data_IF_124754215982
#
_entry.id   IF_124754215982
#
_cell.length_a   1.000
_cell.length_b   1.000
_cell.length_c   1.000
_cell.angle_alpha   90.00
_cell.angle_beta   90.00
_cell.angle_gamma   90.00
#
_symmetry.space_group_name_H-M   'P 1'
#
loop_
_entity.id
_entity.type
_entity.pdbx_description
1 polymer ?
#
# COMPACT_ATOMS: atom_id res chain seq x y z
N UNK A 1 2.70 -10.41 7.69
CA UNK A 1 1.88 -8.89 7.83
C UNK A 1 2.57 -8.92 9.40
N UNK A 2 2.10 -7.68 9.39
CA UNK A 2 1.71 -6.91 10.90
C UNK A 2 1.49 -5.50 10.73
N UNK A 3 0.84 -5.13 12.11
CA UNK A 3 1.22 -3.58 12.23
C UNK A 3 2.23 -2.91 13.16
N UNK A 4 2.96 -2.04 12.69
CA UNK A 4 4.12 -1.20 13.52
C UNK A 4 2.86 0.36 13.90
N UNK A 5 3.76 0.50 14.66
CA UNK A 5 2.78 1.70 16.01
C UNK A 5 4.45 2.29 16.04
N UNK A 6 4.75 4.07 15.50
CA UNK A 6 5.54 4.21 15.99
C UNK A 6 5.06 5.58 17.53
N UNK A 7 5.51 5.27 18.42
CA UNK A 7 5.65 5.92 19.36
C UNK A 7 4.76 7.32 19.79
N UNK A 8 3.50 7.42 20.14
CA UNK A 8 2.87 8.67 20.50
C UNK A 8 1.87 8.95 19.69
N UNK A 9 1.19 8.82 18.32
CA UNK A 9 0.33 9.18 17.79
C UNK A 9 -0.52 8.10 16.81
N UNK A 10 -1.65 7.70 16.67
CA UNK A 10 -2.42 6.93 15.84
C UNK A 10 -1.81 6.75 14.73
N UNK A 11 -0.59 6.46 14.65
CA UNK A 11 0.41 6.01 13.29
C UNK A 11 0.87 4.97 13.51
N UNK A 12 -0.77 4.03 13.92
CA UNK A 12 -0.87 2.44 13.33
C UNK A 12 -0.17 2.20 11.33
N UNK A 13 0.11 1.34 11.06
CA UNK A 13 0.42 1.30 9.77
C UNK A 13 0.89 -0.28 9.25
N UNK A 14 -0.10 -0.87 8.35
CA UNK A 14 -0.04 -1.85 8.50
C UNK A 14 1.12 -2.09 7.23
N UNK A 15 2.04 -3.28 7.72
CA UNK A 15 2.85 -3.58 6.61
C UNK A 15 3.31 -5.07 6.36
N UNK A 16 4.29 -5.58 5.43
CA UNK A 16 4.23 -6.59 5.07
C UNK A 16 5.55 -6.75 5.13
N UNK A 17 6.28 -8.35 5.28
CA UNK A 17 7.81 -8.88 5.58
C UNK A 17 7.54 -9.97 4.29
N UNK A 18 8.77 -9.99 4.00
CA UNK A 18 9.66 -11.44 3.27
C UNK A 18 9.76 -12.37 4.24
N UNK A 19 10.16 -13.57 4.15
CA UNK A 19 10.73 -14.77 4.57
C UNK A 19 11.47 -14.18 6.17
N UNK A 20 11.04 -14.51 6.94
CA UNK A 20 11.82 -14.33 8.35
C UNK A 20 11.92 -12.62 8.96
N UNK A 21 11.20 -12.18 8.12
CA UNK A 21 10.97 -10.86 8.24
C UNK A 21 11.58 -9.43 7.91
N UNK A 22 12.29 -10.68 6.67
CA UNK A 22 13.25 -9.58 6.00
C UNK A 22 12.54 -8.65 4.78
N UNK A 23 13.10 -7.43 5.07
CA UNK A 23 12.26 -6.56 3.99
C UNK A 23 11.01 -6.22 4.66
N UNK A 24 11.08 -4.75 4.72
CA UNK A 24 9.05 -4.20 5.15
C UNK A 24 9.09 -3.11 4.65
N UNK A 25 7.76 -3.54 3.99
CA UNK A 25 6.84 -2.51 2.64
C UNK A 25 5.72 -2.20 3.93
N UNK A 26 5.71 -0.64 3.88
CA UNK A 26 4.35 -0.06 4.52
C UNK A 26 3.54 -0.50 3.17
N UNK A 27 1.85 -0.76 3.38
CA UNK A 27 1.20 -0.86 2.64
C UNK A 27 0.43 0.77 2.52
N UNK A 28 0.28 1.50 3.17
CA UNK A 28 -0.18 2.70 3.09
C UNK A 28 -1.35 3.03 4.37
N UNK A 29 -2.53 3.40 4.16
CA UNK A 29 -3.84 3.87 5.09
C UNK A 29 -4.74 4.64 3.85
N UNK A 30 -4.60 4.21 2.53
CA UNK A 30 -5.72 4.60 1.91
C UNK A 30 -6.07 6.56 2.37
N UNK A 31 -5.28 7.07 2.31
CA UNK A 31 -4.98 8.16 2.10
C UNK A 31 -5.63 8.43 3.86
N UNK A 32 -5.51 8.01 5.06
CA UNK A 32 -6.06 8.11 5.97
C UNK A 32 -4.50 7.87 7.20
N UNK A 33 -5.14 7.90 8.47
CA UNK A 33 -3.74 7.99 9.56
C UNK A 33 -3.49 7.19 9.53
N UNK A 34 -4.24 6.24 9.54
CA UNK A 34 -3.59 4.93 10.31
C UNK A 34 -3.92 3.18 9.28
N UNK A 35 -3.45 2.09 9.66
CA UNK A 35 -4.09 1.25 9.19
C UNK A 35 -3.35 0.18 9.82
N UNK A 36 -4.05 -0.92 9.89
CA UNK A 36 -4.18 -2.66 10.45
C UNK A 36 -4.29 -3.42 10.00
N UNK A 37 -3.49 -4.81 9.83
CA UNK A 37 -3.32 -5.53 9.29
C UNK A 37 -4.41 -6.86 9.87
N UNK A 38 -5.41 -7.33 9.59
CA UNK A 38 -6.11 -8.70 10.02
C UNK A 38 -5.84 -10.12 9.83
N UNK A 39 -5.03 -10.22 8.15
CA UNK A 39 -4.90 -11.61 7.26
C UNK A 39 -4.24 -11.24 6.12
N UNK A 40 -3.42 -11.96 5.95
CA UNK A 40 -3.06 -12.51 4.81
C UNK A 40 -2.95 -13.94 4.42
N UNK A 41 -2.85 -14.01 3.44
CA UNK A 41 -2.71 -15.49 2.40
C UNK A 41 -1.61 -15.77 1.58
N UNK A 42 -1.29 -16.90 0.74
CA UNK A 42 -0.44 -17.25 0.71
C UNK A 42 0.07 -16.50 -0.75
N UNK A 43 -0.78 -15.96 -1.18
CA UNK A 43 -0.81 -14.68 -2.71
C UNK A 43 -0.29 -13.65 -2.27
N UNK A 44 0.03 -13.31 -0.89
CA UNK A 44 0.41 -12.49 -0.20
C UNK A 44 -0.55 -10.90 -0.41
N UNK A 45 -1.81 -11.48 -0.28
CA UNK A 45 -2.89 -10.56 -0.12
C UNK A 45 -3.46 -9.99 1.03
N UNK A 46 -3.37 -9.00 1.53
CA UNK A 46 -3.67 -8.92 2.94
C UNK A 46 -5.28 -7.95 2.97
N UNK A 47 -5.59 -8.93 4.09
CA UNK A 47 -7.18 -7.69 4.36
C UNK A 47 -6.87 -6.56 5.53
N UNK A 48 -7.55 -5.83 5.64
CA UNK A 48 -7.14 -5.01 6.86
C UNK A 48 -8.09 -4.13 7.46
N UNK A 49 -8.40 -2.68 7.86
CA UNK A 49 -8.93 -1.72 8.55
C UNK A 49 -7.91 -0.37 8.05
N UNK A 50 -8.52 0.59 7.67
CA UNK A 50 -7.87 1.95 7.64
C UNK A 50 -8.71 3.05 7.63
N UNK A 51 -8.38 4.14 8.63
CA UNK A 51 -8.98 5.00 8.70
C UNK A 51 -8.32 6.45 9.51
N UNK A 52 -9.36 7.45 9.50
CA UNK A 52 -8.94 9.00 9.48
C UNK A 52 -9.38 9.12 11.03
N UNK A 53 -8.36 9.75 11.96
CA UNK A 53 -8.46 9.94 13.07
C UNK A 53 -7.83 8.87 14.17
N UNK A 54 -8.39 8.80 15.26
CA UNK A 54 -8.33 7.86 16.48
C UNK A 54 -8.53 6.54 16.04
N UNK A 55 -7.24 5.66 16.27
CA UNK A 55 -7.49 3.81 15.94
C UNK A 55 -8.57 3.92 16.04
N UNK A 56 -9.77 2.64 14.77
CA UNK A 56 -10.76 2.09 15.58
C UNK A 56 -12.21 3.24 15.50
N UNK A 57 -11.73 4.54 15.10
CA UNK A 57 -13.05 5.07 14.59
C UNK A 57 -12.43 5.33 13.01
N UNK A 58 -13.89 5.61 12.59
CA UNK A 58 -14.13 5.79 11.05
C UNK A 58 -13.21 5.04 10.20
N UNK A 59 -13.93 3.63 10.71
CA UNK A 59 -12.14 2.73 9.23
C UNK A 59 -13.11 1.96 8.36
N UNK A 60 -12.05 1.92 7.09
CA UNK A 60 -13.26 1.20 6.19
C UNK A 60 -12.01 0.04 5.88
N UNK A 61 -12.70 -1.24 5.79
CA UNK A 61 -12.00 -3.05 5.30
C UNK A 61 -11.18 -2.43 4.36
N UNK A 62 -10.39 -3.07 4.13
CA UNK A 62 -9.42 -2.53 2.73
C UNK A 62 -9.06 -4.44 2.35
N UNK A 63 -9.14 -4.47 0.82
CA UNK A 63 -7.92 -5.71 0.45
C UNK A 63 -6.64 -4.90 -0.24
N UNK A 64 -5.28 -5.48 0.03
CA UNK A 64 -4.13 -5.02 -0.42
C UNK A 64 -3.85 -5.74 -1.29
N UNK A 65 -3.66 -5.60 -2.63
CA UNK A 65 -3.06 -6.88 -3.70
C UNK A 65 -2.02 -6.09 -4.99
N UNK A 66 -1.12 -6.82 -5.37
CA UNK A 66 -0.58 -6.19 -6.31
C UNK A 66 0.08 -4.93 -6.18
N UNK A 67 0.31 -4.49 -4.94
CA UNK A 67 0.69 -3.25 -4.42
C UNK A 67 -0.21 -1.58 -4.41
N UNK A 68 -1.51 -2.28 -4.49
CA UNK A 68 -2.69 -1.75 -4.43
C UNK A 68 -3.64 -1.85 -3.07
N UNK A 69 -4.00 -0.76 -2.58
CA UNK A 69 -4.95 -0.77 -1.43
C UNK A 69 -6.47 -0.04 -1.77
N UNK A 70 -7.48 -0.90 -1.56
CA UNK A 70 -8.43 -0.77 -2.03
C UNK A 70 -9.54 -1.39 -0.92
N UNK A 71 -10.69 -0.01 -0.80
CA UNK A 71 -11.42 -0.09 -0.54
C UNK A 71 -12.77 -1.66 -0.21
N UNK A 72 -13.26 -2.36 0.17
CA UNK A 72 -14.10 -3.64 -0.12
C UNK A 72 -14.79 -2.55 -0.01
N UNK A 73 -15.82 -1.49 0.54
CA UNK A 73 -17.11 -1.25 0.25
C UNK A 73 -17.21 -0.10 -0.91
N UNK A 74 -15.93 0.00 -1.56
CA UNK A 74 -16.44 0.47 -2.91
C UNK A 74 -16.59 -0.71 -4.55
N UNK A 75 -16.23 -1.94 -4.03
CA UNK A 75 -16.63 -3.26 -5.05
C UNK A 75 -17.88 -3.24 -5.16
N UNK A 76 -18.14 -3.48 -6.95
CA UNK A 76 -19.70 -3.77 -7.12
C UNK A 76 -20.45 -4.83 -6.91
N UNK A 77 -19.64 -5.56 -6.27
CA UNK A 77 -20.62 -7.07 -5.93
C UNK A 77 -20.56 -6.62 -4.48
N UNK A 78 -20.34 -5.95 -4.01
CA UNK A 78 -20.82 -4.81 -2.16
C UNK A 78 -21.62 -4.63 -2.09
N UNK A 79 -21.79 -3.25 -3.51
CA UNK A 79 -22.92 -2.11 -3.36
C UNK A 79 -23.77 -2.39 -4.18
N UNK A 80 -23.66 -3.48 -5.29
CA UNK A 80 -24.89 -4.30 -5.76
C UNK A 80 -25.71 -5.45 -4.71
N UNK A 81 -24.84 -5.67 -3.81
CA UNK A 81 -25.63 -6.60 -2.66
C UNK A 81 -26.32 -5.85 -1.78
N UNK A 82 -26.03 -4.31 -1.50
CA UNK A 82 -26.62 -3.57 -0.24
C UNK A 82 -25.59 -3.28 1.10
N UNK A 83 -24.35 -3.96 1.20
CA UNK A 83 -23.73 -4.37 2.19
C UNK A 83 -22.69 -2.80 2.49
N UNK A 84 -22.48 -2.50 3.69
CA UNK A 84 -22.31 -1.51 4.76
C UNK A 84 -21.07 -1.63 5.49
N UNK A 85 -20.42 -0.87 6.07
CA UNK A 85 -19.69 -1.12 7.16
C UNK A 85 -18.74 -2.31 7.68
N UNK A 86 -18.43 -2.56 6.45
CA UNK A 86 -17.51 -3.95 6.49
C UNK A 86 -16.21 -3.87 7.60
N UNK A 87 -16.14 -5.30 8.09
CA UNK A 87 -15.05 -5.23 8.96
C UNK A 87 -14.98 -6.96 8.15
N UNK A 88 -13.49 -7.10 7.56
CA UNK A 88 -12.46 -8.07 7.20
C UNK A 88 -11.91 -8.93 8.26
N UNK A 89 -12.58 -10.03 9.14
CA UNK A 89 -12.21 -11.27 10.17
C UNK A 89 -10.54 -11.73 9.31
N UNK A 90 -10.81 -12.39 8.47
CA UNK A 90 -9.71 -13.72 7.71
C UNK A 90 -10.11 -13.67 6.14
N UNK A 91 -8.83 -14.06 5.56
CA UNK A 91 -8.99 -14.52 4.42
C UNK A 91 -8.01 -16.02 4.11
N UNK A 92 -8.40 -16.23 3.05
CA UNK A 92 -7.96 -17.83 2.80
C UNK A 92 -7.03 -17.65 1.54
N UNK A 93 -6.48 -18.86 0.95
CA UNK A 93 -5.44 -18.90 -0.13
C UNK A 93 -6.43 -18.87 -1.38
N UNK A 94 -7.49 -19.20 -1.25
CA UNK A 94 -8.51 -18.97 -2.81
C UNK A 94 -9.02 -17.35 -2.63
N UNK A 95 -7.86 -16.73 -2.26
CA UNK A 95 -8.77 -15.03 -1.96
C UNK A 95 -10.05 -14.88 -1.05
N UNK A 96 -10.86 -15.61 -0.71
CA UNK A 96 -12.07 -15.72 0.20
C UNK A 96 -11.91 -15.16 1.06
N UNK A 97 -12.94 -14.19 1.96
CA UNK A 97 -13.00 -13.03 2.65
C UNK A 97 -13.65 -13.32 3.50
N UNK A 98 -13.98 -13.79 4.75
CA UNK A 98 -15.06 -13.50 5.75
C UNK A 98 -14.89 -12.14 6.97
N UNK A 99 -16.18 -11.92 7.21
CA UNK A 99 -16.30 -10.65 7.81
C UNK A 99 -17.95 -10.37 8.56
N UNK A 100 -18.10 -9.37 9.17
CA UNK A 100 -19.11 -9.02 9.61
C UNK A 100 -19.68 -7.32 8.78
N UNK A 101 -20.91 -7.21 8.48
CA UNK A 101 -21.15 -5.65 7.86
C UNK A 101 -22.63 -5.94 7.91
N UNK A 102 -23.20 -4.74 7.79
CA UNK A 102 -24.21 -4.42 7.86
C UNK A 102 -24.94 -4.46 6.26
N UNK A 103 -26.08 -5.14 6.83
CA UNK A 103 -27.15 -5.52 4.78
C UNK A 103 -28.70 -5.21 6.06
N UNK A 104 -28.97 -4.47 4.93
CA UNK A 104 -30.17 -3.95 5.22
C UNK A 104 -30.86 -3.68 6.98
N UNK A 105 -29.48 -2.49 7.52
CA UNK A 105 -29.91 -2.37 8.80
C UNK A 105 -29.54 -3.07 10.12
N UNK A 106 -29.20 -4.37 9.37
CA UNK A 106 -28.70 -5.52 10.00
C UNK A 106 -27.60 -5.86 10.07
N UNK A 107 -26.84 -5.92 11.38
CA UNK A 107 -25.34 -6.84 11.74
C UNK A 107 -25.84 -8.52 10.80
N UNK A 108 -24.40 -8.93 9.87
CA UNK A 108 -24.47 -10.05 9.21
C UNK A 108 -23.07 -10.63 9.22
N UNK A 109 -23.06 -11.77 9.15
CA UNK A 109 -21.69 -12.31 8.76
C UNK A 109 -21.49 -12.48 7.27
N UNK A 110 -21.03 -12.30 6.39
CA UNK A 110 -20.35 -12.63 5.01
C UNK A 110 -19.15 -12.79 5.04
N UNK A 111 -19.39 -13.55 3.64
CA UNK A 111 -18.31 -14.32 2.39
C UNK A 111 -18.23 -13.83 1.34
N UNK A 112 -17.28 -12.83 1.44
CA UNK A 112 -16.86 -12.24 -0.06
C UNK A 112 -16.03 -13.10 -1.03
N UNK A 113 -16.59 -13.56 -2.13
CA UNK A 113 -15.61 -14.47 -2.90
C UNK A 113 -15.27 -13.63 -4.46
N UNK A 114 -14.11 -13.64 -4.99
CA UNK A 114 -13.37 -13.24 -6.02
C UNK A 114 -12.32 -12.39 -5.74
N UNK A 115 -12.17 -11.91 -4.39
CA UNK A 115 -11.57 -10.85 -4.42
C UNK A 115 -9.48 -11.09 -4.76
N UNK A 116 -9.65 -12.35 -5.89
CA UNK A 116 -8.85 -12.25 -6.22
C UNK A 116 -8.83 -12.00 -7.23
N UNK A 117 -10.26 -11.73 -8.43
CA UNK A 117 -10.60 -11.33 -9.67
C UNK A 117 -9.30 -10.33 -10.39
N UNK A 118 -8.66 -10.50 -11.34
CA UNK A 118 -7.86 -9.36 -11.90
C UNK A 118 -8.68 -8.25 -12.33
N UNK A 119 -9.87 -8.60 -12.96
CA UNK A 119 -10.80 -7.96 -13.78
C UNK A 119 -11.26 -6.54 -12.88
N UNK A 120 -11.21 -7.23 -11.23
CA UNK A 120 -11.79 -6.42 -9.86
C UNK A 120 -10.94 -5.09 -9.87
N UNK A 121 -9.22 -5.46 -9.95
CA UNK A 121 -8.47 -4.11 -9.99
C UNK A 121 -8.32 -3.07 -11.06
N UNK A 122 -8.52 -3.99 -12.46
CA UNK A 122 -8.62 -3.38 -13.70
C UNK A 122 -9.20 -1.95 -13.81
N UNK A 123 -10.81 -2.33 -13.28
CA UNK A 123 -11.63 -1.22 -12.81
C UNK A 123 -11.25 0.29 -12.23
N UNK A 124 -10.45 0.03 -10.89
CA UNK A 124 -10.05 1.18 -10.15
C UNK A 124 -8.30 1.09 -9.88
N UNK A 125 -7.69 0.68 -10.35
CA UNK A 125 -6.59 1.01 -11.02
C UNK A 125 -6.59 1.86 -12.20
N UNK A 126 -6.07 3.19 -12.44
CA UNK A 126 -5.76 3.64 -13.70
C UNK A 126 -4.44 3.03 -14.39
N UNK A 127 -4.63 2.58 -15.98
CA UNK A 127 -3.98 1.63 -16.28
C UNK A 127 -2.41 2.57 -16.60
N UNK A 128 -1.37 1.54 -16.87
CA UNK A 128 -0.45 1.07 -15.95
C UNK A 128 0.71 2.34 -15.44
N UNK A 129 0.99 2.42 -14.60
CA UNK A 129 2.68 3.03 -14.08
C UNK A 129 3.31 1.88 -14.84
N UNK A 130 3.63 2.66 -15.98
CA UNK A 130 5.21 2.04 -16.78
C UNK A 130 5.71 2.01 -15.96
N UNK A 131 6.72 0.84 -15.59
CA UNK A 131 7.35 1.55 -14.56
C UNK A 131 8.82 2.31 -14.83
N UNK A 132 8.27 3.29 -13.64
CA UNK A 132 9.45 4.12 -14.05
C UNK A 132 10.66 3.65 -14.54
N UNK A 133 11.11 3.89 -15.56
CA UNK A 133 12.36 3.04 -16.00
C UNK A 133 13.82 3.19 -15.02
N UNK A 134 13.54 2.28 -14.35
CA UNK A 134 14.86 1.67 -13.37
C UNK A 134 15.81 2.29 -14.19
N UNK A 135 16.69 3.34 -13.09
CA UNK A 135 17.81 3.87 -13.75
C UNK A 135 19.15 2.88 -14.19
N UNK A 136 19.14 2.95 -15.20
CA UNK A 136 20.21 1.51 -15.66
C UNK A 136 21.58 2.17 -14.86
N UNK A 137 22.29 1.39 -14.18
CA UNK A 137 23.35 1.76 -13.32
C UNK A 137 24.41 3.11 -13.65
N UNK A 138 23.91 3.09 -15.18
CA UNK A 138 25.07 4.06 -15.67
C UNK A 138 24.55 6.06 -15.67
N UNK A 139 23.35 5.72 -14.95
CA UNK A 139 22.56 7.38 -14.64
C UNK A 139 23.14 7.29 -12.74
N UNK A 140 23.20 6.61 -11.69
CA UNK A 140 24.15 6.64 -10.75
C UNK A 140 25.56 7.09 -11.03
N UNK A 141 26.11 6.48 -12.17
CA UNK A 141 27.71 6.62 -12.73
C UNK A 141 27.42 8.00 -12.88
N UNK A 142 26.60 8.75 -13.76
CA UNK A 142 26.53 10.16 -14.15
C UNK A 142 26.26 11.17 -13.05
N UNK A 143 25.34 10.98 -12.57
CA UNK A 143 25.34 11.84 -11.05
C UNK A 143 26.41 12.10 -10.29
N UNK A 144 27.36 10.72 -10.30
CA UNK A 144 28.62 10.92 -9.19
C UNK A 144 29.66 11.32 -9.81
N UNK A 145 29.31 11.33 -11.85
CA UNK A 145 30.56 12.07 -12.33
C UNK A 145 30.17 13.80 -12.68
N UNK A 146 28.93 14.09 -12.23
CA UNK A 146 28.59 15.64 -12.43
C UNK A 146 29.07 16.19 -10.91
N UNK A 147 29.30 15.80 -10.16
CA UNK A 147 29.95 16.34 -8.51
C UNK A 147 31.31 16.21 -8.67
N UNK A 148 32.45 15.35 -9.54
CA UNK A 148 33.65 15.39 -9.51
C UNK A 148 34.30 16.73 -10.48
N UNK A 149 33.80 16.92 -11.96
CA UNK A 149 33.74 18.10 -12.49
C UNK A 149 34.18 19.13 -11.97
N UNK A 150 33.63 19.41 -10.81
CA UNK A 150 33.59 21.12 -10.40
C UNK A 150 34.52 21.40 -9.47
N UNK A 151 35.20 20.38 -9.24
CA UNK A 151 36.48 20.71 -7.83
C UNK A 151 37.60 20.29 -8.66
N UNK A 152 38.00 20.72 -9.93
CA UNK A 152 39.60 20.56 -10.44
C UNK A 152 40.40 21.58 -11.22
N UNK A 153 39.23 23.03 -11.22
CA UNK A 153 39.86 24.16 -11.84
C UNK A 153 40.32 25.81 -10.83
N UNK A 154 41.24 25.24 -9.93
CA UNK A 154 42.02 26.10 -9.39
C UNK A 154 42.95 26.11 -9.18
N UNK A 155 44.20 26.54 -10.47
CA UNK A 155 45.59 26.55 -9.71
C UNK A 155 45.91 27.39 -11.29
N UNK A 156 46.72 28.41 -10.63
CA UNK A 156 47.27 29.74 -10.99
C UNK A 156 47.85 29.68 -12.26
N UNK A 157 47.49 31.01 -12.98
CA UNK A 157 48.46 31.59 -14.14
C UNK A 157 48.60 33.16 -13.81
N UNK A 158 50.00 33.46 -13.01
CA UNK A 158 50.75 34.78 -12.98
C UNK A 158 50.71 35.68 -14.50
N UNK A 159 50.38 36.45 -14.49
CA UNK A 159 51.14 37.68 -15.19
C UNK A 159 51.58 37.90 -17.29
N UNK A 160 50.83 38.45 -17.92
CA UNK A 160 52.08 39.86 -18.59
C UNK A 160 51.25 40.38 -19.58
N UNK A 161 51.00 41.78 -19.19
CA UNK A 161 50.82 43.21 -20.03
C UNK A 161 51.98 44.00 -20.32
N UNK A 162 52.09 43.73 -21.64
CA UNK A 162 53.60 44.30 -22.03
C UNK A 162 52.83 45.54 -23.02
#
# INVERSE_FOLDING_TARGET
MGTSSSHGNNDSRAFVTGANGAGMIDLGAMGGDWSAANGINNLGQVIGAAGYGSYGSNANAFIYSNGVMVNLSYLDVVIEAGWTSLYAKAINDNGQIVGFGILDGVSQAFLLSGADDEDFYRSYVPFPLTPLPVPEPSTYAMLLAGLGLGLLFFRTKTELNS
#
